data_IF_737045622100
#
_entry.id   IF_737045622100
#
_cell.length_a   1.000
_cell.length_b   1.000
_cell.length_c   1.000
_cell.angle_alpha   90.00
_cell.angle_beta   90.00
_cell.angle_gamma   90.00
#
_symmetry.space_group_name_H-M   'P 1'
#
loop_
_entity.id
_entity.type
_entity.pdbx_description
1 polymer ?
#
# COMPACT_ATOMS: atom_id res chain seq x y z
N UNK A 1 -18.46 14.12 17.76
CA UNK A 1 -17.60 14.65 17.06
C UNK A 1 -17.35 16.10 16.34
N UNK A 2 -16.07 16.51 16.49
CA UNK A 2 -16.05 17.94 15.85
C UNK A 2 -15.76 18.07 14.96
N UNK A 3 -16.41 19.27 14.07
CA UNK A 3 -16.11 19.62 12.67
C UNK A 3 -14.63 19.62 12.34
N UNK A 4 -13.87 19.57 13.21
CA UNK A 4 -12.39 19.20 12.33
C UNK A 4 -12.32 17.34 12.43
N UNK A 5 -13.11 16.86 12.72
CA UNK A 5 -12.69 15.27 12.73
C UNK A 5 -13.41 14.43 11.80
N UNK A 6 -14.78 15.84 11.20
CA UNK A 6 -15.01 15.36 10.37
C UNK A 6 -15.04 15.28 8.73
N UNK A 7 -14.36 16.69 8.70
CA UNK A 7 -13.30 17.03 7.39
C UNK A 7 -11.93 16.08 7.37
N UNK A 8 -11.65 15.77 8.08
CA UNK A 8 -10.55 14.95 8.16
C UNK A 8 -10.94 13.43 7.87
N UNK A 9 -12.13 13.14 8.51
CA UNK A 9 -12.41 11.44 7.87
C UNK A 9 -13.34 12.04 6.69
N UNK A 10 -13.17 12.78 5.99
CA UNK A 10 -14.18 13.01 4.37
C UNK A 10 -12.55 13.14 3.45
N UNK A 11 -11.79 14.10 4.33
CA UNK A 11 -10.50 14.00 3.32
C UNK A 11 -9.89 12.50 3.18
N UNK A 12 -10.07 12.23 4.23
CA UNK A 12 -8.99 10.51 4.23
C UNK A 12 -10.03 9.64 3.26
N UNK A 13 -11.36 9.94 2.90
CA UNK A 13 -12.00 9.24 2.21
C UNK A 13 -11.50 9.14 0.84
N UNK A 14 -11.59 11.20 0.63
CA UNK A 14 -11.07 11.03 -0.69
C UNK A 14 -9.71 10.61 -1.49
N UNK A 15 -8.87 10.74 -0.40
CA UNK A 15 -7.24 10.11 -0.62
C UNK A 15 -7.35 8.20 -1.04
N UNK A 16 -8.27 7.35 -0.42
CA UNK A 16 -8.60 6.36 -0.79
C UNK A 16 -9.38 6.32 -1.69
N UNK A 17 -10.29 6.97 -2.37
CA UNK A 17 -10.79 6.76 -4.04
C UNK A 17 -9.73 7.43 -4.59
N UNK A 18 -8.79 8.10 -4.86
CA UNK A 18 -7.56 8.69 -5.49
C UNK A 18 -6.91 7.49 -5.87
N UNK A 19 -6.63 6.56 -4.39
CA UNK A 19 -6.02 5.63 -4.81
C UNK A 19 -6.53 4.69 -5.64
N UNK A 20 -7.40 4.12 -5.30
CA UNK A 20 -8.70 3.29 -5.75
C UNK A 20 -8.60 3.53 -7.45
N UNK A 21 -9.03 5.10 -8.11
CA UNK A 21 -8.54 5.28 -9.06
C UNK A 21 -6.73 4.88 -9.93
N UNK A 22 -6.60 5.70 -9.44
CA UNK A 22 -5.05 5.33 -9.54
C UNK A 22 -4.25 4.03 -10.05
N UNK A 23 -5.00 2.98 -8.73
CA UNK A 23 -4.97 1.56 -8.86
C UNK A 23 -5.47 1.08 -10.48
N UNK A 24 -6.91 1.83 -10.71
CA UNK A 24 -7.37 1.11 -12.00
C UNK A 24 -6.77 1.58 -13.02
N UNK A 25 -6.26 2.75 -13.32
CA UNK A 25 -5.56 3.08 -14.07
C UNK A 25 -4.22 2.53 -14.51
N UNK A 26 -3.62 2.39 -13.15
CA UNK A 26 -2.56 1.49 -13.48
C UNK A 26 -2.72 0.01 -14.30
N UNK A 27 -3.74 -0.78 -13.75
CA UNK A 27 -4.35 -1.87 -14.44
C UNK A 27 -4.89 -2.09 -15.67
N UNK A 28 -4.85 -0.88 -16.00
CA UNK A 28 -5.06 -0.53 -18.00
C UNK A 28 -4.33 0.15 -18.69
N UNK A 29 -3.19 0.31 -17.68
CA UNK A 29 -2.47 1.84 -18.22
C UNK A 29 -0.98 0.64 -19.38
N UNK A 30 -0.91 1.02 -20.19
CA UNK A 30 0.76 0.33 -21.06
C UNK A 30 1.33 0.51 -20.62
N UNK A 31 2.67 -0.66 -20.56
CA UNK A 31 3.60 -0.66 -20.04
C UNK A 31 4.74 0.71 -19.71
N UNK A 32 4.19 1.31 -21.23
CA UNK A 32 4.90 2.68 -20.98
C UNK A 32 5.07 3.95 -20.24
N UNK A 33 3.44 3.29 -19.78
CA UNK A 33 3.08 4.72 -18.88
C UNK A 33 2.70 4.02 -17.45
N UNK A 34 2.91 2.76 -17.03
CA UNK A 34 3.04 2.13 -15.84
C UNK A 34 3.95 3.19 -14.65
N UNK A 35 5.22 3.34 -15.36
CA UNK A 35 6.18 3.62 -14.34
C UNK A 35 5.55 5.34 -13.93
N UNK A 36 4.32 6.11 -14.71
CA UNK A 36 4.19 7.31 -14.44
C UNK A 36 3.09 7.48 -13.47
N UNK A 37 1.84 6.06 -13.62
CA UNK A 37 0.57 5.90 -12.91
C UNK A 37 1.66 5.81 -11.25
N UNK A 38 2.52 4.83 -11.69
CA UNK A 38 3.14 4.17 -10.04
C UNK A 38 3.63 5.54 -9.06
N UNK A 39 4.13 6.94 -10.30
CA UNK A 39 4.51 7.70 -9.78
C UNK A 39 3.62 8.82 -9.12
N UNK A 40 2.15 8.54 -9.85
CA UNK A 40 1.35 9.33 -8.96
C UNK A 40 0.74 8.67 -8.08
N UNK A 41 0.79 7.33 -7.92
CA UNK A 41 0.10 6.33 -6.82
C UNK A 41 1.19 6.77 -5.71
N UNK A 42 2.47 6.70 -5.82
CA UNK A 42 3.33 7.20 -4.09
C UNK A 42 2.95 8.90 -4.35
N UNK A 43 2.63 9.81 -5.08
CA UNK A 43 1.93 11.03 -4.76
C UNK A 43 1.04 11.41 -3.25
N UNK A 44 0.26 10.16 -4.14
CA UNK A 44 -1.36 10.07 -3.34
C UNK A 44 -0.78 9.77 -1.89
N UNK A 45 0.27 8.68 -1.73
CA UNK A 45 0.34 8.20 -0.24
C UNK A 45 1.53 9.28 0.47
N UNK A 46 2.53 10.06 -0.35
CA UNK A 46 3.08 11.66 0.23
C UNK A 46 2.12 12.60 0.29
N UNK A 47 0.63 12.44 0.12
CA UNK A 47 0.05 13.63 0.55
C UNK A 47 -0.94 13.79 2.26
N UNK A 48 -1.45 14.54 2.40
CA UNK A 48 -2.17 14.84 3.55
C UNK A 48 -3.56 14.46 2.87
N UNK A 49 -4.50 13.65 3.92
CA UNK A 49 -4.37 13.30 5.60
C UNK A 49 -3.74 11.97 5.07
N UNK A 50 -3.53 11.24 3.97
CA UNK A 50 -2.86 9.88 4.20
C UNK A 50 -1.54 9.78 4.16
N UNK A 51 -0.59 10.79 4.17
CA UNK A 51 0.50 10.47 5.30
C UNK A 51 1.13 10.55 6.14
N UNK A 52 0.09 11.74 7.19
CA UNK A 52 -0.06 11.42 8.60
C UNK A 52 -0.57 10.01 9.08
N UNK A 53 -1.62 9.73 8.48
CA UNK A 53 -2.27 8.31 8.28
C UNK A 53 -1.29 7.39 8.29
N UNK A 54 -0.14 7.15 7.77
CA UNK A 54 0.89 5.87 6.99
C UNK A 54 1.68 6.31 8.35
N UNK A 55 2.05 7.06 8.32
CA UNK A 55 3.52 7.78 8.86
C UNK A 55 3.09 6.94 10.85
N UNK A 56 2.01 7.40 11.31
CA UNK A 56 1.06 6.42 12.30
C UNK A 56 1.40 5.53 12.35
N UNK A 57 0.61 4.54 10.96
CA UNK A 57 0.12 3.15 11.68
C UNK A 57 0.99 2.42 10.88
N UNK A 58 2.17 2.70 10.08
CA UNK A 58 3.21 1.97 9.67
C UNK A 58 4.74 2.18 10.54
N UNK A 59 5.15 0.39 10.48
CA UNK A 59 6.67 0.90 11.47
C UNK A 59 7.86 0.97 9.85
N UNK A 60 8.93 1.40 10.61
CA UNK A 60 10.18 1.63 9.52
C UNK A 60 10.33 0.02 9.37
N UNK A 61 11.02 -0.14 7.84
CA UNK A 61 11.11 -0.93 7.50
C UNK A 61 12.24 -1.39 6.75
N UNK A 62 13.69 -2.14 6.52
CA UNK A 62 14.87 -2.30 5.96
C UNK A 62 14.47 -2.57 4.41
N UNK A 63 13.65 -1.99 3.74
CA UNK A 63 13.99 -2.52 1.87
C UNK A 63 15.17 -3.02 1.61
N UNK A 64 16.17 -2.21 1.73
CA UNK A 64 17.84 -3.05 0.84
C UNK A 64 17.81 -4.14 1.17
N UNK A 65 17.98 -4.36 2.78
CA UNK A 65 18.34 -6.11 3.35
C UNK A 65 17.23 -6.77 2.61
N UNK A 66 15.59 -6.10 2.73
CA UNK A 66 15.29 -7.11 1.98
C UNK A 66 15.24 -7.71 0.54
N UNK A 67 15.76 -6.73 -0.33
CA UNK A 67 15.81 -7.18 -1.49
C UNK A 67 16.83 -7.69 -1.72
N UNK A 68 18.15 -7.97 -1.17
CA UNK A 68 19.31 -8.20 -0.98
C UNK A 68 19.37 -9.96 -0.71
N UNK A 69 18.53 -10.02 0.19
CA UNK A 69 17.86 -11.30 0.70
C UNK A 69 17.10 -12.45 -0.27
N UNK A 70 16.06 -11.36 -1.29
CA UNK A 70 15.46 -11.71 -1.53
C UNK A 70 16.21 -12.07 -3.31
N UNK A 71 16.92 -11.24 -3.58
CA UNK A 71 17.99 -12.10 -4.71
C UNK A 71 18.83 -13.29 -4.90
N UNK A 72 19.41 -13.02 -3.14
CA UNK A 72 20.01 -13.81 -2.83
C UNK A 72 19.00 -16.09 -2.87
N UNK A 73 18.35 -15.49 -3.12
CA UNK A 73 17.45 -16.77 -3.29
C UNK A 73 17.24 -16.82 -5.01
N UNK A 74 17.77 -15.98 -5.95
CA UNK A 74 17.80 -16.52 -7.11
C UNK A 74 18.43 -17.39 -7.53
N UNK A 75 17.56 -18.07 -8.48
CA UNK A 75 17.82 -19.33 -9.02
C UNK A 75 18.39 -19.15 -10.74
N UNK A 76 18.92 -20.03 -11.66
CA UNK A 76 19.24 -19.67 -13.27
C UNK A 76 17.69 -19.47 -13.83
N UNK A 77 16.74 -19.70 -13.12
CA UNK A 77 15.60 -19.66 -14.10
C UNK A 77 14.87 -17.82 -13.76
N UNK A 78 14.02 -17.36 -14.98
CA UNK A 78 13.24 -16.22 -14.92
C UNK A 78 12.14 -15.92 -13.41
N UNK A 79 11.98 -15.16 -12.88
CA UNK A 79 11.33 -15.76 -11.30
C UNK A 79 11.36 -16.20 -10.39
N UNK A 80 12.74 -16.65 -10.16
CA UNK A 80 13.26 -17.70 -9.09
C UNK A 80 13.62 -16.72 -8.21
N UNK A 81 13.54 -15.23 -8.33
CA UNK A 81 13.78 -14.73 -6.41
C UNK A 81 12.50 -14.53 -5.63
N UNK A 82 12.44 -14.81 -4.99
CA UNK A 82 11.20 -14.61 -3.60
C UNK A 82 11.35 -14.05 -2.84
N UNK A 83 10.36 -13.33 -2.89
CA UNK A 83 9.94 -12.22 -2.37
C UNK A 83 9.13 -12.55 -0.94
N UNK A 84 9.88 -13.02 -0.01
CA UNK A 84 9.54 -13.52 1.35
C UNK A 84 8.64 -12.14 2.16
N UNK A 85 7.57 -12.01 1.59
CA UNK A 85 6.27 -10.71 2.71
C UNK A 85 6.56 -11.24 4.30
N UNK A 86 6.62 -9.81 4.89
CA UNK A 86 6.28 -10.18 6.34
C UNK A 86 4.86 -10.17 6.61
N UNK A 87 4.83 -11.47 7.55
CA UNK A 87 3.54 -11.69 7.69
C UNK A 87 2.48 -10.23 8.57
N UNK A 88 3.20 -10.00 9.18
CA UNK A 88 2.52 -8.55 9.94
C UNK A 88 2.27 -7.97 8.50
N UNK A 89 0.65 -7.31 9.21
CA UNK A 89 0.17 -7.00 8.13
C UNK A 89 0.51 -5.10 7.70
N UNK A 90 0.90 -4.69 8.77
CA UNK A 90 1.17 -2.95 8.94
C UNK A 90 3.07 -2.96 8.12
N UNK A 91 3.84 -4.22 8.54
CA UNK A 91 5.18 -4.47 8.25
C UNK A 91 5.08 -5.02 6.46
N UNK A 92 4.50 -5.53 6.44
CA UNK A 92 3.64 -5.78 4.68
C UNK A 92 3.49 -4.42 4.25
N UNK A 93 2.88 -3.83 4.11
CA UNK A 93 2.11 -2.55 3.88
C UNK A 93 3.34 -1.79 3.55
N UNK A 94 3.71 -1.14 5.17
CA UNK A 94 5.58 -0.55 5.20
C UNK A 94 6.22 -0.87 3.73
N UNK A 95 6.96 -2.09 3.51
CA UNK A 95 7.26 -2.79 2.80
C UNK A 95 7.02 -2.27 1.12
N UNK A 96 5.42 -2.66 1.22
CA UNK A 96 5.31 -2.62 -0.66
C UNK A 96 5.04 -1.01 -0.93
N UNK A 97 4.52 -0.41 0.09
CA UNK A 97 4.84 1.34 -0.09
C UNK A 97 6.52 1.52 -0.10
N UNK A 98 7.67 0.84 0.30
CA UNK A 98 8.56 1.62 0.58
C UNK A 98 9.37 0.98 -1.29
N UNK A 99 9.00 -0.48 -1.45
CA UNK A 99 9.07 -0.51 -3.07
C UNK A 99 8.69 0.02 -3.98
N UNK A 100 7.01 0.65 -3.89
CA UNK A 100 6.55 1.52 -4.87
C UNK A 100 7.47 2.90 -4.89
N UNK A 101 7.80 3.50 -4.07
CA UNK A 101 8.77 4.28 -4.11
C UNK A 101 10.52 4.22 -4.58
N UNK A 102 10.72 3.25 -4.15
CA UNK A 102 11.79 2.56 -4.73
C UNK A 102 12.26 2.66 -6.51
N UNK A 103 10.99 1.70 -7.01
CA UNK A 103 10.63 1.55 -7.96
C UNK A 103 10.17 3.06 -8.90
N UNK A 104 9.71 4.04 -8.24
CA UNK A 104 8.51 5.23 -8.91
C UNK A 104 10.33 6.50 -9.12
N UNK A 105 11.11 6.10 -7.71
CA UNK A 105 12.22 7.04 -7.96
C UNK A 105 13.09 6.06 -9.04
N UNK A 106 13.19 5.34 -9.69
CA UNK A 106 14.26 4.55 -10.96
C UNK A 106 15.23 4.16 -9.87
N UNK A 107 15.19 3.66 -8.63
CA UNK A 107 16.34 2.66 -7.89
C UNK A 107 16.31 1.29 -8.76
N UNK A 108 15.26 0.73 -9.10
CA UNK A 108 15.50 -0.37 -9.84
C UNK A 108 14.56 -0.50 -10.81
N UNK A 109 14.70 -0.72 -12.10
CA UNK A 109 14.31 -0.55 -13.65
C UNK A 109 12.66 -1.52 -13.03
N UNK A 110 11.44 -1.18 -13.58
CA UNK A 110 10.40 -2.07 -13.52
C UNK A 110 10.44 -3.34 -13.82
N UNK A 111 10.56 -3.31 -15.07
CA UNK A 111 10.62 -4.83 -15.73
C UNK A 111 11.35 -5.64 -15.09
N UNK A 112 12.63 -5.65 -14.85
CA UNK A 112 13.89 -5.61 -14.71
C UNK A 112 13.09 -6.55 -12.68
N UNK A 113 12.93 -5.59 -12.38
CA UNK A 113 12.33 -6.07 -10.85
C UNK A 113 11.29 -7.07 -11.39
N UNK A 114 10.07 -7.11 -12.41
CA UNK A 114 9.09 -7.86 -12.16
C UNK A 114 9.41 -9.18 -13.16
N UNK A 115 10.65 -9.30 -13.74
CA UNK A 115 10.75 -10.49 -14.13
C UNK A 115 12.24 -11.25 -13.27
N UNK A 116 12.75 -10.52 -12.73
CA UNK A 116 13.30 -11.15 -11.71
C UNK A 116 12.87 -11.67 -10.64
N UNK A 117 11.17 -11.22 -10.13
CA UNK A 117 10.80 -11.69 -9.00
C UNK A 117 9.20 -12.22 -9.41
N UNK A 118 9.23 -12.35 -10.20
CA UNK A 118 7.98 -13.19 -11.10
C UNK A 118 7.87 -13.81 -11.86
N UNK A 119 7.47 -15.04 -12.14
CA UNK A 119 7.11 -15.97 -13.49
C UNK A 119 6.14 -15.34 -14.69
N UNK A 120 6.71 -14.32 -15.46
CA UNK A 120 5.70 -13.70 -16.08
C UNK A 120 6.20 -14.20 -17.63
N UNK A 121 5.27 -14.26 -18.70
CA UNK A 121 5.69 -14.11 -20.04
C UNK A 121 6.31 -13.29 -20.81
N UNK A 122 6.58 -13.02 -22.15
CA UNK A 122 7.53 -12.16 -22.50
C UNK A 122 6.19 -10.96 -22.67
N UNK A 123 5.77 -10.90 -22.82
CA UNK A 123 4.50 -9.48 -23.06
C UNK A 123 4.59 -8.29 -21.91
N UNK A 124 4.94 -7.76 -22.52
CA UNK A 124 5.20 -6.61 -21.48
C UNK A 124 3.71 -5.46 -20.46
N UNK A 125 2.70 -6.77 -21.00
CA UNK A 125 1.62 -6.21 -20.54
C UNK A 125 1.31 -6.77 -19.35
N UNK A 126 2.03 -8.14 -19.51
CA UNK A 126 1.91 -9.51 -18.43
C UNK A 126 2.45 -8.99 -17.14
N UNK A 127 3.43 -7.91 -17.72
CA UNK A 127 4.47 -7.75 -16.60
C UNK A 127 3.75 -6.31 -15.38
N UNK A 128 2.78 -5.22 -16.01
CA UNK A 128 2.18 -5.00 -15.29
C UNK A 128 0.75 -5.46 -14.87
N UNK A 129 0.11 -6.62 -15.74
CA UNK A 129 -0.81 -6.98 -15.07
C UNK A 129 -0.28 -8.03 -13.45
N UNK A 130 0.63 -8.56 -13.45
CA UNK A 130 1.55 -8.99 -12.54
C UNK A 130 1.61 -8.26 -11.25
N UNK A 131 2.77 -7.55 -11.54
CA UNK A 131 2.56 -6.32 -10.05
C UNK A 131 0.95 -5.98 -10.07
N UNK A 132 0.50 -5.05 -10.80
CA UNK A 132 -0.60 -5.17 -9.90
C UNK A 132 -1.39 -6.29 -8.91
N UNK A 133 -1.62 -7.72 -9.69
CA UNK A 133 -2.20 -8.56 -8.78
C UNK A 133 -1.44 -9.08 -7.89
N UNK A 134 -0.09 -8.97 -7.71
CA UNK A 134 0.66 -9.22 -6.20
C UNK A 134 1.37 -8.51 -5.59
N UNK A 135 1.13 -6.55 -5.68
CA UNK A 135 1.54 -6.09 -5.00
C UNK A 135 0.56 -5.05 -4.81
N UNK A 136 0.02 -3.98 -5.81
CA UNK A 136 -1.03 -2.55 -5.99
C UNK A 136 -2.38 -3.39 -5.30
N UNK A 137 -2.64 -4.60 -5.64
CA UNK A 137 -4.07 -4.96 -4.95
C UNK A 137 -3.97 -5.32 -3.72
N UNK A 138 -2.97 -5.91 -2.84
CA UNK A 138 -3.27 -6.14 -1.79
C UNK A 138 -2.41 -4.86 -1.22
N UNK A 139 -1.74 -4.20 -1.54
CA UNK A 139 -1.61 -3.11 -0.69
C UNK A 139 -2.24 -2.11 -0.53
N UNK A 140 -3.09 -1.67 -1.23
CA UNK A 140 -4.59 -0.52 -1.30
C UNK A 140 -5.64 -1.58 -0.49
N UNK A 141 -6.53 -2.87 -0.65
CA UNK A 141 -7.06 -4.11 0.29
C UNK A 141 -6.49 -3.14 1.80
N UNK A 142 -5.07 -3.43 1.78
CA UNK A 142 -4.52 -3.50 3.45
C UNK A 142 -4.06 -2.38 3.84
N UNK A 143 -3.70 -1.48 3.37
CA UNK A 143 -4.41 0.16 3.61
C UNK A 143 -5.36 0.05 4.33
N UNK A 144 -6.77 0.04 3.56
CA UNK A 144 -8.10 0.08 4.17
C UNK A 144 -8.60 -0.77 5.06
N UNK A 145 -7.79 -2.27 5.52
CA UNK A 145 -8.20 -2.64 6.58
C UNK A 145 -7.12 -1.82 7.91
N UNK A 146 -6.41 -1.84 7.50
CA UNK A 146 -5.21 -0.74 8.91
C UNK A 146 -6.17 0.44 9.40
N UNK A 147 -7.15 1.12 8.06
CA UNK A 147 -7.74 2.41 8.84
C UNK A 147 -9.38 2.29 9.32
N UNK A 148 -9.57 1.09 9.05
CA UNK A 148 -11.03 0.29 9.61
C UNK A 148 -10.84 0.12 10.69
N UNK A 149 -9.49 -0.77 10.77
CA UNK A 149 -8.92 -1.07 12.63
C UNK A 149 -9.37 0.19 13.40
N UNK A 150 -8.26 1.05 13.23
CA UNK A 150 -8.28 2.45 13.95
C UNK A 150 -9.33 2.90 14.25
N UNK A 151 -10.48 3.06 13.45
CA UNK A 151 -11.78 3.61 13.78
C UNK A 151 -12.74 2.82 14.85
N UNK A 152 -12.48 1.61 14.88
CA UNK A 152 -12.91 0.95 15.82
C UNK A 152 -12.61 1.75 17.55
N UNK A 153 -12.24 1.57 17.66
CA UNK A 153 -11.46 2.17 19.16
C UNK A 153 -12.49 3.49 19.82
N UNK A 154 -12.48 4.50 18.58
CA UNK A 154 -12.93 5.76 18.66
C UNK A 154 -14.93 5.35 18.70
N UNK A 155 -15.45 4.35 17.97
CA UNK A 155 -16.65 4.01 18.22
C UNK A 155 -16.93 3.64 19.67
N UNK A 156 -16.47 2.38 19.93
CA UNK A 156 -16.72 1.92 20.77
C UNK A 156 -16.43 2.71 22.56
N UNK A 157 -15.54 4.22 22.19
CA UNK A 157 -15.16 4.64 23.47
C UNK A 157 -16.07 5.25 23.43
N UNK A 158 -17.00 5.93 22.37
CA UNK A 158 -18.56 6.85 22.70
C UNK A 158 -19.30 6.00 22.74
N UNK A 159 -19.44 4.63 22.18
CA UNK A 159 -20.82 3.81 22.57
C UNK A 159 -21.08 3.83 24.56
N UNK A 160 -19.48 3.08 24.71
CA UNK A 160 -19.66 3.10 26.67
C UNK A 160 -19.59 4.69 26.87
N UNK A 161 -19.12 6.02 26.68
CA UNK A 161 -19.58 7.23 27.14
C UNK A 161 -21.04 7.44 27.21
N UNK A 162 -21.78 6.84 26.77
CA UNK A 162 -23.08 6.96 26.81
C UNK A 162 -24.23 6.20 27.11
N UNK A 163 -23.57 5.35 28.40
CA UNK A 163 -24.50 4.94 29.73
C UNK A 163 -24.83 6.11 30.53
N UNK A 164 -26.12 6.20 30.78
CA UNK A 164 -26.58 7.24 31.74
C UNK A 164 -26.06 6.44 32.92
N UNK A 165 -25.84 7.03 33.94
CA UNK A 165 -25.51 6.82 35.35
C UNK A 165 -27.40 7.02 36.03
N UNK A 166 -27.93 6.52 35.70
CA UNK A 166 -29.33 6.20 36.31
C UNK A 166 -29.28 5.74 37.77
N UNK A 167 -28.70 6.44 38.45
CA UNK A 167 -28.75 6.01 40.21
C UNK A 167 -29.11 6.97 40.96
N UNK A 168 -30.57 7.07 40.77
CA UNK A 168 -30.90 7.99 42.10
C UNK A 168 -32.28 7.11 42.76
N UNK A 169 -32.20 7.02 43.70
CA UNK A 169 -33.17 6.76 44.77
C UNK A 169 -32.63 6.85 46.30
#
# INVERSE_FOLDING_TARGET
MTQTELAASSALTVAFQDMEDAKADFQQAEFKEAAHVLNRLVAIFDREPLASFLSEALPSVDLDSWLQRAEATAGSHVGSAHLNWPHDRAERVSMQIALCRYIAAKKVDFLNFVHNHFHVGSSLSAHVFVFHAKILEPLLRDIRRLSELRQVPSVLAQAIGRVPLSGDT
#
